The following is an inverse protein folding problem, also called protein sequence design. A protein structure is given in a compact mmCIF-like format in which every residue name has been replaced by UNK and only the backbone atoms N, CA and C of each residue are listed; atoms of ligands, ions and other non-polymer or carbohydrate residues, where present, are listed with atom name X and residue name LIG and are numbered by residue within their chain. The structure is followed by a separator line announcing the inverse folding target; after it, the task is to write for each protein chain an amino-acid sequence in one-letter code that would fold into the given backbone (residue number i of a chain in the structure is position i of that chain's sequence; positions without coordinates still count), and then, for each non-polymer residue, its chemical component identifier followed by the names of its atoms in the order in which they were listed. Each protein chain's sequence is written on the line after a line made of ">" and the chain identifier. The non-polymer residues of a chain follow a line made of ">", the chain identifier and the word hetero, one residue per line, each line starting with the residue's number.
data_IF_038773443001
#
_entry.id   IF_038773443001
#
_cell.length_a   1.000
_cell.length_b   1.000
_cell.length_c   1.000
_cell.angle_alpha   90.00
_cell.angle_beta   90.00
_cell.angle_gamma   90.00
#
_symmetry.space_group_name_H-M   'P 1'
#
loop_
_entity.id
_entity.type
_entity.pdbx_description
1 polymer ?
#
# COMPACT_ATOMS: atom_id res chain seq x y z
N UNK A 1 7.66 13.32 -13.06
CA UNK A 1 5.67 13.01 -12.88
C UNK A 1 5.65 11.83 -12.45
N UNK A 2 5.83 10.79 -11.41
CA UNK A 2 5.81 9.85 -11.20
C UNK A 2 4.40 9.38 -11.01
N UNK A 3 3.70 8.94 -11.74
CA UNK A 3 2.06 8.37 -12.59
C UNK A 3 2.61 6.80 -12.76
N UNK A 4 1.00 6.57 -11.94
CA UNK A 4 1.19 4.89 -12.49
C UNK A 4 0.79 4.69 -14.33
N UNK A 5 1.88 3.93 -14.56
CA UNK A 5 2.55 3.63 -15.75
C UNK A 5 1.81 2.48 -16.61
N UNK A 6 1.11 1.74 -15.83
CA UNK A 6 0.70 0.29 -15.99
C UNK A 6 0.86 -0.57 -15.05
N UNK A 7 0.13 -2.06 -15.75
CA UNK A 7 0.97 -3.67 -14.72
C UNK A 7 2.30 -3.16 -14.50
N UNK A 8 3.15 -3.58 -13.52
CA UNK A 8 4.40 -3.57 -13.13
C UNK A 8 4.88 -3.78 -11.76
N UNK A 9 5.68 -3.64 -11.63
CA UNK A 9 6.74 -3.52 -10.25
C UNK A 9 6.84 -2.09 -10.01
N UNK A 10 6.80 -1.47 -8.78
CA UNK A 10 6.40 -0.42 -8.20
C UNK A 10 6.71 -0.16 -6.73
N UNK A 11 7.35 0.64 -6.08
CA UNK A 11 7.70 1.13 -4.97
C UNK A 11 6.85 1.75 -4.31
N UNK A 12 6.04 1.81 -3.45
CA UNK A 12 4.88 2.83 -2.66
C UNK A 12 5.55 4.04 -1.72
N UNK A 13 5.55 4.79 -1.86
CA UNK A 13 5.84 5.87 -1.17
C UNK A 13 4.69 7.29 0.14
N UNK A 14 4.68 6.93 1.10
CA UNK A 14 3.72 7.98 1.60
C UNK A 14 4.28 9.03 1.37
N UNK A 15 3.30 10.23 1.07
CA UNK A 15 4.01 11.35 0.88
C UNK A 15 4.06 12.27 2.12
N UNK A 16 3.22 11.76 3.04
CA UNK A 16 2.90 12.65 4.14
C UNK A 16 4.48 12.59 5.41
N UNK A 17 5.30 11.28 5.10
CA UNK A 17 6.35 11.17 5.70
C UNK A 17 7.54 10.71 4.94
N UNK A 18 7.18 10.06 3.65
CA UNK A 18 8.53 10.01 2.66
C UNK A 18 8.84 8.72 2.85
N UNK A 19 8.34 8.10 3.24
CA UNK A 19 8.62 6.42 4.42
C UNK A 19 7.85 5.27 3.12
N UNK A 20 8.59 4.04 3.42
CA UNK A 20 7.72 3.18 2.39
C UNK A 20 6.78 2.23 2.99
N UNK A 21 5.69 1.94 1.87
CA UNK A 21 4.68 1.29 1.98
C UNK A 21 5.12 -0.08 1.90
N UNK A 22 4.60 -1.30 2.83
CA UNK A 22 5.10 -2.80 2.63
C UNK A 22 4.78 -3.56 3.46
N UNK A 23 5.82 -4.95 3.59
CA UNK A 23 5.65 -6.03 4.80
C UNK A 23 7.27 -5.94 5.40
N UNK A 24 6.67 -5.79 6.82
CA UNK A 24 8.10 -6.27 7.41
C UNK A 24 9.27 -7.14 7.13
N UNK A 25 10.51 -7.01 7.45
CA UNK A 25 11.69 -8.05 6.29
C UNK A 25 11.26 -9.07 7.58
N UNK A 26 11.05 -9.49 8.82
CA UNK A 26 10.91 -9.95 9.95
C UNK A 26 9.57 -10.43 10.40
N UNK A 27 9.12 -11.43 9.91
CA UNK A 27 8.22 -11.75 10.42
C UNK A 27 7.73 -13.68 10.91
N UNK A 28 6.62 -13.81 11.82
CA UNK A 28 6.38 -15.11 11.83
C UNK A 28 6.13 -15.66 10.85
N UNK A 29 6.32 -17.71 10.53
CA UNK A 29 6.48 -18.29 10.13
C UNK A 29 4.86 -18.75 9.73
N UNK A 30 3.79 -18.43 10.31
CA UNK A 30 2.35 -18.65 10.14
C UNK A 30 1.98 -18.24 8.97
N UNK A 31 0.96 -18.56 8.35
CA UNK A 31 0.10 -18.44 7.10
C UNK A 31 -0.94 -17.32 7.89
N UNK A 32 -0.85 -16.76 8.82
CA UNK A 32 -2.22 -15.86 8.85
C UNK A 32 -1.36 -14.26 8.22
N UNK A 33 -2.51 -13.58 7.64
CA UNK A 33 -2.20 -12.49 7.09
C UNK A 33 -1.20 -11.34 7.89
N UNK A 34 -0.48 -10.91 7.07
CA UNK A 34 0.94 -10.05 7.21
C UNK A 34 0.53 -8.53 7.20
N UNK A 35 0.58 -7.92 8.03
CA UNK A 35 0.48 -6.18 8.14
C UNK A 35 0.82 -5.44 7.08
N UNK A 36 0.02 -4.78 6.12
CA UNK A 36 0.78 -3.93 5.64
C UNK A 36 1.22 -2.39 6.67
N UNK A 37 2.28 -2.47 6.76
CA UNK A 37 3.21 -0.84 7.14
C UNK A 37 3.59 -0.04 6.25
N UNK A 38 3.49 1.15 6.88
CA UNK A 38 4.90 2.22 6.86
C UNK A 38 6.02 1.66 7.60
N UNK A 39 7.12 1.35 6.95
CA UNK A 39 8.08 0.67 7.35
C UNK A 39 9.26 1.79 7.51
N UNK A 40 10.39 2.04 8.20
CA UNK A 40 11.41 2.80 8.73
C UNK A 40 12.11 3.38 7.83
N UNK A 41 12.18 4.58 7.49
CA UNK A 41 13.07 5.42 6.32
C UNK A 41 14.75 4.22 6.48
N UNK A 42 14.87 3.80 4.75
CA UNK A 42 16.14 3.42 4.80
C UNK A 42 16.46 2.32 5.73
N UNK A 43 15.84 1.40 6.35
CA UNK A 43 15.77 0.01 7.12
C UNK A 43 16.12 -0.87 6.11
N UNK A 44 15.92 -0.74 4.85
CA UNK A 44 15.42 -1.99 3.75
C UNK A 44 16.28 -1.64 2.18
N UNK A 45 16.60 -2.29 1.70
CA UNK A 45 16.19 -2.27 -0.05
C UNK A 45 14.95 -2.42 -0.32
N UNK A 46 15.23 -1.48 -2.00
CA UNK A 46 13.88 -1.09 -2.43
C UNK A 46 13.17 -2.35 -2.98
N UNK A 47 14.05 -3.42 -2.84
CA UNK A 47 13.10 -4.88 -3.62
C UNK A 47 12.37 -5.09 -2.36
N UNK A 48 13.10 -5.03 -1.10
CA UNK A 48 12.15 -5.66 -0.06
C UNK A 48 10.74 -5.27 0.32
N UNK A 49 10.54 -3.76 -0.22
CA UNK A 49 9.25 -3.15 -0.65
C UNK A 49 8.13 -2.90 -1.45
N UNK A 50 8.80 -3.91 -2.93
CA UNK A 50 8.34 -3.48 -4.17
C UNK A 50 7.01 -4.21 -3.72
N UNK A 51 6.07 -3.68 -4.43
CA UNK A 51 4.89 -4.14 -4.98
C UNK A 51 4.31 -4.56 -6.46
N UNK A 52 3.70 -5.61 -6.83
CA UNK A 52 3.42 -5.93 -8.07
C UNK A 52 2.08 -5.44 -7.84
N UNK A 53 1.53 -5.00 -9.42
CA UNK A 53 0.52 -4.57 -9.07
C UNK A 53 -0.05 -4.96 -10.73
N UNK A 54 -1.34 -5.61 -10.81
CA UNK A 54 -1.71 -6.50 -11.90
C UNK A 54 -2.86 -5.95 -12.17
N UNK A 55 -3.28 -6.35 -13.36
CA UNK A 55 -4.97 -6.52 -13.86
C UNK A 55 -5.87 -6.80 -12.84
N UNK A 56 -7.11 -6.06 -12.11
CA UNK A 56 -7.71 -6.88 -11.30
C UNK A 56 -9.22 -6.86 -12.30
N UNK A 57 -10.23 -7.15 -11.59
CA UNK A 57 -11.51 -7.27 -12.47
C UNK A 57 -12.54 -6.20 -12.60
N UNK A 58 -12.83 -6.04 -14.15
CA UNK A 58 -13.69 -5.34 -14.41
C UNK A 58 -12.95 -3.87 -14.36
N UNK A 59 -11.21 -4.19 -14.74
CA UNK A 59 -10.72 -2.82 -14.89
C UNK A 59 -10.19 -2.32 -13.66
N UNK A 60 -10.67 -2.86 -12.57
CA UNK A 60 -9.75 -2.68 -11.30
C UNK A 60 -8.28 -3.15 -11.41
N UNK A 61 -7.34 -2.72 -9.93
CA UNK A 61 -6.02 -3.10 -10.04
C UNK A 61 -5.81 -4.42 -8.84
N UNK A 62 -5.06 -5.02 -8.88
CA UNK A 62 -4.16 -6.03 -8.04
C UNK A 62 -3.38 -5.89 -7.34
N UNK A 63 -2.58 -5.76 -6.22
CA UNK A 63 -1.68 -5.34 -5.84
C UNK A 63 -0.94 -6.20 -4.13
N UNK A 64 0.01 -6.46 -4.94
CA UNK A 64 0.16 -7.87 -4.12
C UNK A 64 1.94 -7.68 -3.87
N UNK A 65 2.42 -7.97 -2.22
CA UNK A 65 3.72 -7.56 -2.04
C UNK A 65 4.26 -8.96 -1.59
N UNK A 66 5.81 -9.51 -1.34
CA UNK A 66 6.15 -10.61 -1.02
C UNK A 66 5.44 -11.74 -0.72
N UNK A 67 4.90 -11.65 -2.14
CA UNK A 67 3.97 -12.93 -2.71
C UNK A 67 2.84 -13.06 -2.00
N UNK A 68 2.31 -12.20 -1.10
CA UNK A 68 0.94 -12.02 -0.45
C UNK A 68 -0.09 -10.79 -1.41
N UNK A 69 -1.10 -11.27 -1.40
CA UNK A 69 -2.52 -10.43 -2.10
C UNK A 69 -2.94 -9.41 -1.32
N UNK A 70 -3.07 -8.22 -1.71
CA UNK A 70 -3.26 -7.06 -0.29
C UNK A 70 -4.94 -7.53 -0.14
N UNK A 71 -5.52 -7.38 0.75
CA UNK A 71 -6.69 -7.87 1.75
C UNK A 71 -7.56 -6.37 2.25
N UNK A 72 -8.26 -5.99 2.74
CA UNK A 72 -8.89 -5.39 3.60
C UNK A 72 -9.51 -6.58 4.46
N UNK A 73 -8.89 -6.15 6.33
CA UNK A 73 -9.81 -7.30 7.27
C UNK A 73 -9.78 -6.04 8.48
N UNK A 74 -10.89 -5.96 8.93
CA UNK A 74 -11.41 -4.80 10.01
C UNK A 74 -10.65 -3.49 9.94
N UNK A 75 -11.03 -3.28 9.08
CA UNK A 75 -10.50 -1.60 8.83
C UNK A 75 -9.02 -1.72 8.30
N UNK A 76 -7.98 -3.07 8.34
CA UNK A 76 -6.65 -2.98 8.33
C UNK A 76 -6.25 -3.44 6.72
N UNK A 77 -5.81 -2.64 6.03
CA UNK A 77 -5.08 -3.45 4.87
C UNK A 77 -3.16 -4.96 5.51
N UNK A 78 -3.82 -5.78 4.76
CA UNK A 78 -2.84 -6.88 5.16
C UNK A 78 -2.71 -7.86 3.76
N UNK A 79 -1.24 -8.30 3.82
CA UNK A 79 -1.19 -9.60 2.80
C UNK A 79 -1.44 -10.61 3.07
N UNK A 80 -2.57 -11.34 2.03
CA UNK A 80 -2.72 -12.99 2.28
C UNK A 80 -2.02 -13.51 1.76
N UNK A 81 -1.21 -15.24 2.59
CA UNK A 81 -0.52 -15.93 1.55
C UNK A 81 -1.49 -17.22 1.43
N UNK A 82 -2.41 -17.66 1.59
CA UNK A 82 -3.25 -18.11 1.72
C UNK A 82 -4.61 -17.75 0.23
N UNK A 83 -5.05 -18.23 -0.70
CA UNK A 83 -5.92 -17.87 -1.77
C UNK A 83 -7.41 -17.71 -1.16
N UNK A 84 -7.98 -17.46 -1.93
CA UNK A 84 -9.53 -17.02 -0.87
C UNK A 84 -9.62 -17.01 0.59
N UNK A 85 -9.28 -16.30 1.28
CA UNK A 85 -8.82 -16.35 2.71
C UNK A 85 -9.64 -14.95 3.30
N UNK A 86 -9.58 -14.00 2.18
CA UNK A 86 -10.79 -13.04 1.96
C UNK A 86 -10.70 -11.97 0.25
N UNK A 87 -11.29 -11.23 0.52
CA UNK A 87 -11.59 -10.73 -0.75
C UNK A 87 -10.45 -9.75 -1.45
N UNK A 88 -9.82 -9.82 -2.39
CA UNK A 88 -8.88 -9.01 -2.71
C UNK A 88 -8.81 -7.69 -2.72
N UNK A 89 -8.07 -6.81 -2.05
CA UNK A 89 -8.44 -5.18 -2.56
C UNK A 89 -8.42 -4.90 -3.46
N UNK A 90 -9.48 -4.90 -4.25
CA UNK A 90 -9.69 -4.21 -5.46
C UNK A 90 -10.02 -2.53 -5.69
N UNK A 91 -8.83 -1.93 -6.35
CA UNK A 91 -8.57 -0.14 -6.19
C UNK A 91 -8.05 0.14 -7.62
N UNK A 92 -8.39 1.23 -7.61
CA UNK A 92 -8.02 2.67 -8.54
C UNK A 92 -6.94 3.80 -8.09
N UNK A 93 -6.17 3.95 -9.01
CA UNK A 93 -5.42 4.81 -8.44
C UNK A 93 -6.18 6.10 -9.25
N UNK A 94 -6.18 6.95 -8.11
CA UNK A 94 -6.53 8.96 -8.35
C UNK A 94 -5.67 9.75 -8.56
N UNK A 95 -5.24 10.07 -9.52
CA UNK A 95 -4.19 11.45 -9.43
C UNK A 95 -5.01 12.54 -7.78
N UNK A 96 -3.92 12.84 -7.45
CA UNK A 96 -4.88 14.39 -6.76
C UNK A 96 -4.11 15.69 -7.95
N UNK A 97 -4.72 16.43 -6.97
CA UNK A 97 -5.43 17.54 -7.88
C UNK A 97 -4.26 18.31 -7.94
N UNK A 98 -3.48 18.32 -7.18
CA UNK A 98 -1.84 18.88 -7.55
C UNK A 98 -0.64 18.23 -8.20
N UNK A 99 -1.07 17.15 -8.69
CA UNK A 99 -0.67 16.24 -9.26
C UNK A 99 0.98 15.51 -8.64
N UNK A 100 0.80 16.11 -6.94
CA UNK A 100 2.27 15.21 -6.27
C UNK A 100 1.85 13.79 -6.00
N UNK A 101 1.21 13.12 -6.15
CA UNK A 101 1.05 11.65 -6.03
C UNK A 101 -0.54 11.31 -6.58
N UNK A 102 -0.83 10.14 -5.72
CA UNK A 102 -2.35 9.55 -6.20
C UNK A 102 -2.46 9.25 -4.52
N UNK A 103 -4.19 8.93 -4.20
CA UNK A 103 -4.49 7.91 -3.85
C UNK A 103 -5.11 6.72 -4.25
N UNK A 104 -4.65 5.55 -3.22
CA UNK A 104 -5.28 4.40 -3.92
C UNK A 104 -6.80 4.19 -3.15
N UNK A 105 -7.57 3.66 -3.78
CA UNK A 105 -8.65 3.81 -3.39
C UNK A 105 -9.95 2.57 -4.21
N UNK A 106 -10.34 1.98 -3.08
CA UNK A 106 -10.82 0.82 -3.09
C UNK A 106 -12.01 1.02 -4.33
N UNK A 107 -12.13 0.28 -5.36
CA UNK A 107 -13.33 0.40 -6.53
C UNK A 107 -14.61 -0.58 -5.88
N UNK A 108 -14.54 -0.58 -4.94
CA UNK A 108 -15.98 -1.02 -4.53
C UNK A 108 -16.80 -0.45 -3.49
N UNK A 109 -16.08 0.59 -2.59
CA UNK A 109 -17.04 1.24 -1.61
C UNK A 109 -16.27 2.95 -1.70
N UNK A 110 -14.96 3.07 -2.26
CA UNK A 110 -14.28 4.67 -1.91
C UNK A 110 -13.31 4.57 -1.07
N UNK A 111 -13.11 3.96 0.20
CA UNK A 111 -12.27 3.53 1.21
C UNK A 111 -10.70 3.71 0.68
N UNK A 112 -10.50 4.56 0.88
CA UNK A 112 -8.51 4.79 0.49
C UNK A 112 -7.54 4.79 1.33
N UNK A 113 -6.42 4.10 1.16
CA UNK A 113 -4.87 3.94 1.99
C UNK A 113 -5.27 4.89 2.25
N UNK A 114 -4.92 4.63 4.12
CA UNK A 114 -4.84 5.56 4.92
C UNK A 114 -3.38 5.58 5.69
N UNK A 115 -2.31 6.23 5.51
CA UNK A 115 -1.51 6.50 7.15
C UNK A 115 -2.30 6.89 8.22
N UNK A 116 -2.32 6.30 9.52
CA UNK A 116 -2.66 6.70 10.35
C UNK A 116 -1.45 7.97 11.36
N UNK A 117 -1.95 9.03 11.53
CA UNK A 117 -1.54 9.71 12.44
C UNK A 117 -0.67 9.16 13.45
N UNK A 118 0.44 9.73 13.14
CA UNK A 118 1.79 9.37 13.92
C UNK A 118 2.30 10.25 14.89
N UNK A 119 1.36 10.64 15.72
CA UNK A 119 1.56 11.72 16.79
C UNK A 119 2.30 11.49 17.97
N UNK A 120 3.36 11.23 18.08
CA UNK A 120 4.70 11.00 19.11
C UNK A 120 4.94 9.43 19.08
N UNK A 121 5.26 9.06 17.49
CA UNK A 121 5.45 7.80 17.24
C UNK A 121 7.15 7.76 16.76
N UNK A 122 7.99 6.98 17.34
CA UNK A 122 9.42 7.13 17.07
C UNK A 122 8.96 6.92 15.21
N UNK A 123 10.56 7.79 14.98
CA UNK A 123 10.82 7.70 13.33
C UNK A 123 10.92 6.51 13.08
N UNK A 124 11.26 5.39 13.64
CA UNK A 124 11.88 4.07 13.23
C UNK A 124 10.30 3.26 13.45
N UNK A 125 9.51 3.07 14.15
CA UNK A 125 8.19 2.66 14.48
C UNK A 125 7.46 2.45 13.63
N UNK A 126 7.22 0.95 13.17
CA UNK A 126 6.27 0.31 12.40
C UNK A 126 4.85 0.53 12.55
N UNK A 127 4.15 1.46 11.85
CA UNK A 127 2.65 1.33 11.84
C UNK A 127 1.93 1.03 10.37
N UNK A 128 0.84 0.39 10.81
CA UNK A 128 -0.34 -0.07 10.15
C UNK A 128 -0.83 0.56 9.55
N UNK A 129 -0.71 0.47 8.18
CA UNK A 129 -2.17 0.96 7.10
C UNK A 129 -3.53 0.41 7.39
N UNK A 130 -4.34 1.25 7.38
CA UNK A 130 -5.72 1.49 7.54
C UNK A 130 -6.57 1.85 6.14
N UNK A 131 -7.82 1.45 5.85
CA UNK A 131 -8.44 2.16 4.91
C UNK A 131 -9.91 3.00 5.05
N UNK A 132 -9.74 4.28 5.02
CA UNK A 132 -10.59 5.09 5.40
C UNK A 132 -11.26 5.81 4.27
N UNK A 133 -12.34 6.67 5.06
CA UNK A 133 -13.32 7.48 3.82
C UNK A 133 -12.34 8.53 2.98
N UNK A 134 -12.11 8.43 1.72
CA UNK A 134 -11.11 9.44 0.83
C UNK A 134 -11.67 10.89 1.32
N UNK A 135 -10.47 11.96 1.73
CA UNK A 135 -11.07 13.25 2.45
C UNK A 135 -10.10 14.26 2.18
N UNK A 136 -8.79 14.04 1.45
CA UNK A 136 -7.85 14.67 0.59
C UNK A 136 -7.00 15.42 1.42
N UNK A 137 -6.44 14.71 2.60
CA UNK A 137 -5.72 14.38 3.63
C UNK A 137 -4.43 14.12 3.42
N UNK A 138 -3.55 14.70 3.44
CA UNK A 138 -1.91 14.46 3.00
C UNK A 138 -1.40 12.65 3.48
N UNK A 139 -2.02 12.21 4.85
CA UNK A 139 -1.52 11.08 4.99
C UNK A 139 -1.98 9.81 4.21
N UNK A 140 -3.37 10.52 3.31
CA UNK A 140 -4.14 9.51 1.68
C UNK A 140 -3.17 9.26 0.28
N UNK A 141 -2.05 10.68 0.66
CA UNK A 141 -1.36 10.81 -0.53
C UNK A 141 -0.35 9.64 -0.88
N UNK A 142 0.18 9.10 -1.74
CA UNK A 142 1.21 8.27 -1.85
C UNK A 142 1.95 8.36 -3.42
N UNK A 143 3.12 8.31 -3.46
CA UNK A 143 4.07 8.22 -4.77
C UNK A 143 3.96 6.44 -4.95
N UNK A 144 4.25 6.53 -6.50
CA UNK A 144 4.10 5.32 -7.16
C UNK A 144 6.25 5.76 -7.77
N UNK A 145 6.56 4.65 -7.26
CA UNK A 145 7.53 4.60 -8.41
C UNK A 145 8.30 2.89 -9.01
N UNK A 146 8.09 3.31 -10.14
CA UNK A 146 8.73 1.80 -10.91
C UNK A 146 9.63 1.85 -10.69
N UNK A 147 9.64 0.41 -11.04
CA UNK A 147 11.01 -0.38 -10.44
C UNK A 147 11.38 -0.92 -11.95
N UNK A 148 12.35 -0.17 -11.85
CA UNK A 148 13.02 -1.06 -13.61
C UNK A 148 14.16 -2.28 -12.81
N UNK A 149 13.48 -3.58 -14.03
CA UNK A 149 14.09 -4.63 -13.96
C UNK A 149 15.15 -5.18 -14.96
#
# INVERSE_FOLDING_TARGET
>A
MNSYEGPGAYVIISKSNGRPIGRHLVEDRSLNPKYILCLPQNAFEESDYTWQIQPGENGSLKMMTRGGTCVVMNGELKATLIPDMAEDFQCEFKPTSDQSGCNIVSAADGLAWTLPDQEGAEPDELVKMVVEPLNGSQNQVFELKRVEG
#
